data_IF_470438734102
#
_entry.id   IF_470438734102
#
_cell.length_a   1.000
_cell.length_b   1.000
_cell.length_c   1.000
_cell.angle_alpha   90.00
_cell.angle_beta   90.00
_cell.angle_gamma   90.00
#
_symmetry.space_group_name_H-M   'P 1'
#
loop_
_entity.id
_entity.type
_entity.pdbx_description
1 polymer ?
#
# COMPACT_ATOMS: atom_id res chain seq x y z
N UNK A 1 -3.62 18.94 -3.19
CA UNK A 1 -3.95 18.74 -4.88
C UNK A 1 -5.05 18.10 -5.16
N UNK A 2 -6.10 18.40 -5.84
CA UNK A 2 -7.43 18.01 -5.80
C UNK A 2 -7.41 16.51 -6.86
N UNK A 3 -7.72 15.39 -6.66
CA UNK A 3 -7.67 14.43 -7.22
C UNK A 3 -9.09 14.72 -8.26
N UNK A 4 -9.05 13.98 -9.68
CA UNK A 4 -10.21 13.59 -10.42
C UNK A 4 -11.05 12.75 -9.71
N UNK A 5 -12.62 12.24 -10.17
CA UNK A 5 -13.20 11.68 -9.34
C UNK A 5 -12.84 9.97 -9.42
N UNK A 6 -12.60 9.10 -8.32
CA UNK A 6 -11.94 7.69 -8.64
C UNK A 6 -12.99 6.94 -9.39
N UNK A 7 -12.63 6.30 -10.41
CA UNK A 7 -13.36 5.49 -11.05
C UNK A 7 -14.31 4.40 -10.04
N UNK A 8 -15.78 3.97 -10.20
CA UNK A 8 -16.36 3.10 -9.66
C UNK A 8 -15.56 1.48 -9.43
N UNK A 9 -14.81 1.35 -10.57
CA UNK A 9 -14.10 0.09 -10.07
C UNK A 9 -12.49 0.13 -9.81
N UNK A 10 -12.25 1.35 -9.32
CA UNK A 10 -10.99 1.55 -8.56
C UNK A 10 -10.85 0.71 -7.41
N UNK A 11 -9.69 0.43 -7.24
CA UNK A 11 -9.18 -0.60 -6.28
C UNK A 11 -8.40 -0.18 -5.03
N UNK A 12 -8.69 -0.41 -3.70
CA UNK A 12 -7.45 -0.62 -2.89
C UNK A 12 -7.09 -1.66 -2.79
N UNK A 13 -5.78 -1.17 -2.81
CA UNK A 13 -4.37 -1.96 -2.88
C UNK A 13 -4.00 -1.78 -1.54
N UNK A 14 -3.66 -2.95 -0.10
CA UNK A 14 -2.68 -2.79 0.89
C UNK A 14 -1.70 -3.61 1.26
N UNK A 15 -0.64 -2.89 1.22
CA UNK A 15 0.56 -3.50 0.95
C UNK A 15 1.45 -4.32 2.43
N UNK A 16 1.65 -5.61 2.68
CA UNK A 16 2.02 -6.01 3.65
C UNK A 16 2.15 -5.63 5.45
N UNK A 17 0.65 -5.27 5.35
CA UNK A 17 -0.16 -4.67 6.13
C UNK A 17 0.31 -5.72 7.57
N UNK A 18 1.01 -6.38 8.20
CA UNK A 18 0.80 -7.87 9.25
C UNK A 18 1.92 -7.54 10.38
N UNK A 19 1.48 -7.67 11.11
CA UNK A 19 1.65 -7.34 12.63
C UNK A 19 3.73 -7.66 13.02
N UNK A 20 4.40 -8.96 11.44
CA UNK A 20 5.42 -8.33 11.37
C UNK A 20 6.31 -7.20 11.21
N UNK A 21 5.41 -6.08 10.92
CA UNK A 21 6.51 -4.84 10.89
C UNK A 21 6.52 -4.32 12.14
N UNK A 22 5.88 -4.42 12.77
CA UNK A 22 5.65 -4.10 14.33
C UNK A 22 6.92 -4.77 14.91
N UNK A 23 8.11 -5.35 14.55
CA UNK A 23 9.31 -6.05 15.20
C UNK A 23 10.32 -5.15 15.39
N UNK A 24 10.40 -4.96 16.70
CA UNK A 24 11.42 -3.83 16.83
C UNK A 24 12.99 -3.99 16.09
N UNK A 25 13.25 -4.77 15.53
CA UNK A 25 14.05 -5.11 14.29
C UNK A 25 14.27 -3.77 12.93
N UNK A 26 12.93 -3.52 12.78
CA UNK A 26 12.88 -2.29 11.60
C UNK A 26 12.90 -0.92 12.56
N UNK A 27 12.71 -0.33 13.65
CA UNK A 27 13.18 0.69 14.41
C UNK A 27 14.72 0.94 14.76
N UNK A 28 15.38 -0.34 14.46
CA UNK A 28 17.16 -0.40 14.59
C UNK A 28 17.99 0.70 14.48
N UNK A 29 17.31 1.65 13.69
CA UNK A 29 17.99 2.89 13.53
C UNK A 29 17.45 4.09 13.70
N UNK A 30 16.31 4.06 14.12
CA UNK A 30 15.24 5.14 15.00
C UNK A 30 13.83 4.63 14.66
N UNK A 31 12.88 5.91 14.82
CA UNK A 31 11.79 5.54 14.87
C UNK A 31 11.29 5.34 13.32
N UNK A 32 9.75 4.84 12.64
CA UNK A 32 8.96 5.26 11.93
C UNK A 32 8.63 6.82 11.92
N UNK A 33 8.34 7.01 10.34
CA UNK A 33 7.26 8.32 10.02
C UNK A 33 6.27 7.56 10.09
N UNK A 34 5.37 8.99 9.68
CA UNK A 34 3.61 8.79 10.09
C UNK A 34 3.57 7.74 10.51
N UNK A 35 3.07 8.42 11.81
CA UNK A 35 2.53 7.17 12.94
C UNK A 35 0.95 7.13 13.27
N UNK A 36 0.67 7.43 12.28
CA UNK A 36 -1.01 7.68 12.06
C UNK A 36 -1.40 6.62 11.06
N UNK A 37 -0.38 5.86 10.58
CA UNK A 37 -0.88 5.41 8.74
C UNK A 37 -1.90 4.13 9.02
N UNK A 38 -1.89 3.53 9.65
CA UNK A 38 -2.72 2.39 10.51
C UNK A 38 -4.30 3.32 10.24
N UNK A 39 -4.21 4.53 11.01
CA UNK A 39 -5.47 5.01 11.21
C UNK A 39 -5.97 5.28 9.68
N UNK A 40 -5.21 5.89 8.95
CA UNK A 40 -5.45 6.24 7.38
C UNK A 40 -5.54 5.25 7.04
N UNK A 41 -4.98 4.12 6.79
CA UNK A 41 -5.52 2.45 6.31
C UNK A 41 -6.89 2.09 6.45
N UNK A 42 -7.26 2.06 7.77
CA UNK A 42 -8.37 1.80 8.41
C UNK A 42 -9.61 2.90 7.77
N UNK A 43 -9.07 3.99 7.38
CA UNK A 43 -10.33 5.12 6.84
C UNK A 43 -10.57 4.86 5.79
N UNK A 44 -9.46 4.58 4.73
CA UNK A 44 -9.73 4.21 3.22
C UNK A 44 -10.35 2.79 3.12
N UNK A 45 -10.12 1.66 4.22
CA UNK A 45 -11.10 0.84 4.22
C UNK A 45 -12.16 0.37 4.64
N UNK A 46 -12.38 1.54 5.53
CA UNK A 46 -13.95 1.70 5.60
C UNK A 46 -14.95 2.20 4.38
N UNK A 47 -14.00 3.03 4.09
CA UNK A 47 -14.84 3.78 2.40
C UNK A 47 -15.09 3.14 1.54
N UNK A 48 -13.42 2.08 1.11
CA UNK A 48 -13.93 1.17 0.18
C UNK A 48 -15.14 0.30 0.31
N UNK A 49 -14.81 -0.40 1.65
CA UNK A 49 -16.26 -1.42 2.13
C UNK A 49 -17.61 -0.98 1.89
N UNK A 50 -17.80 0.63 2.38
CA UNK A 50 -18.98 1.52 2.65
C UNK A 50 -19.62 1.64 0.95
N UNK A 51 -18.28 1.81 -0.29
CA UNK A 51 -18.75 1.91 -1.24
C UNK A 51 -18.84 0.64 -2.35
N UNK A 52 -18.76 -0.19 -1.67
CA UNK A 52 -18.66 -2.00 -2.31
C UNK A 52 -17.85 -1.95 -3.41
N UNK A 53 -16.44 -1.48 -2.85
CA UNK A 53 -15.44 -1.82 -4.36
C UNK A 53 -14.69 -2.42 -3.98
N UNK A 54 -14.00 -2.67 -4.86
CA UNK A 54 -12.61 -4.01 -4.50
C UNK A 54 -11.45 -3.66 -3.91
N UNK A 55 -11.41 -4.42 -2.87
CA UNK A 55 -10.46 -4.44 -1.61
C UNK A 55 -8.90 -5.53 -2.25
N UNK A 56 -8.08 -5.34 -2.46
CA UNK A 56 -6.71 -6.66 -2.13
C UNK A 56 -6.26 -6.19 -1.24
N UNK A 57 -6.16 -7.40 -0.08
CA UNK A 57 -5.01 -7.31 0.60
C UNK A 57 -3.52 -8.09 0.50
N UNK A 58 -2.44 -7.45 0.31
CA UNK A 58 -1.48 -7.88 -0.28
C UNK A 58 -0.79 -8.68 0.59
N UNK A 59 -0.28 -9.90 1.48
CA UNK A 59 0.55 -10.92 2.90
C UNK A 59 1.58 -11.05 1.64
N UNK A 60 2.97 -10.88 2.58
CA UNK A 60 4.03 -11.22 2.49
C UNK A 60 4.28 -12.56 2.81
N UNK A 61 4.34 -13.05 2.51
CA UNK A 61 4.83 -14.89 3.16
C UNK A 61 6.24 -14.82 2.63
N UNK A 62 7.50 -14.47 3.79
CA UNK A 62 8.82 -14.61 3.39
C UNK A 62 8.79 -15.92 3.39
N UNK A 63 10.28 -15.94 2.78
CA UNK A 63 10.89 -17.09 2.77
C UNK A 63 11.90 -17.59 3.55
N UNK A 64 12.49 -16.29 4.34
CA UNK A 64 13.61 -16.33 5.67
C UNK A 64 13.17 -17.07 6.32
N UNK A 65 14.14 -17.62 7.00
CA UNK A 65 13.92 -18.48 8.00
C UNK A 65 13.65 -17.67 9.42
N UNK A 66 14.36 -16.47 9.56
CA UNK A 66 14.47 -15.56 10.79
C UNK A 66 13.19 -14.27 10.55
N UNK A 67 12.35 -14.43 9.44
CA UNK A 67 11.55 -13.71 8.88
C UNK A 67 10.97 -13.19 9.78
N UNK A 68 10.09 -12.49 11.00
CA UNK A 68 8.77 -12.01 11.46
C UNK A 68 7.25 -12.38 10.76
N UNK A 69 7.83 -12.03 8.78
CA UNK A 69 6.77 -11.84 7.89
C UNK A 69 6.63 -13.47 7.13
N UNK A 70 7.57 -15.01 7.99
CA UNK A 70 7.37 -16.18 7.82
C UNK A 70 5.60 -16.25 8.21
N UNK A 71 5.45 -17.32 7.02
CA UNK A 71 4.53 -18.06 7.70
C UNK A 71 4.18 -19.22 8.78
N UNK A 72 3.24 -19.45 9.43
CA UNK A 72 3.37 -19.60 11.10
C UNK A 72 3.94 -18.78 12.07
N UNK A 73 4.72 -17.98 11.88
CA UNK A 73 5.17 -16.78 12.82
C UNK A 73 4.11 -15.75 13.28
N UNK A 74 4.29 -15.52 15.00
CA UNK A 74 2.79 -14.42 14.70
C UNK A 74 3.14 -13.30 14.66
N UNK A 75 3.92 -12.73 13.69
CA UNK A 75 3.82 -11.67 12.82
C UNK A 75 3.30 -11.86 11.24
N UNK A 76 3.13 -12.96 11.36
CA UNK A 76 2.71 -13.31 9.94
C UNK A 76 0.87 -12.82 9.71
N UNK A 77 0.53 -12.39 10.55
CA UNK A 77 -1.50 -12.16 11.07
C UNK A 77 -1.36 -10.82 10.41
N UNK A 78 -2.69 -10.74 9.69
CA UNK A 78 -2.46 -9.02 9.56
C UNK A 78 -2.92 -7.79 10.69
N UNK A 79 -2.25 -6.84 10.60
CA UNK A 79 -2.32 -5.74 11.85
C UNK A 79 -4.39 -5.58 12.05
N UNK A 80 -5.26 -5.35 12.84
CA UNK A 80 -6.05 -5.30 13.54
C UNK A 80 -6.76 -4.14 12.23
N UNK A 81 -6.01 -2.89 12.14
CA UNK A 81 -6.52 -1.77 11.28
C UNK A 81 -6.44 -2.38 9.50
N UNK A 82 -6.27 -3.32 9.60
CA UNK A 82 -5.81 -3.71 7.96
C UNK A 82 -6.90 -5.15 7.39
N UNK A 83 -7.54 -6.14 9.23
CA UNK A 83 -7.71 -7.33 8.56
C UNK A 83 -8.69 -7.49 7.55
N UNK A 84 -8.43 -8.25 6.82
CA UNK A 84 -9.61 -8.51 5.70
C UNK A 84 -10.46 -9.10 5.96
N UNK A 85 -11.65 -8.85 5.43
CA UNK A 85 -13.39 -9.08 5.71
C UNK A 85 -13.69 -10.81 4.35
N UNK A 86 -14.73 -10.98 5.39
CA UNK A 86 -14.66 -12.67 4.10
C UNK A 86 -15.66 -11.99 3.04
N UNK A 87 -14.89 -12.42 1.69
CA UNK A 87 -15.10 -12.07 0.10
C UNK A 87 -14.18 -10.68 -0.12
N UNK A 88 -13.13 -10.29 0.43
CA UNK A 88 -11.81 -9.64 0.38
C UNK A 88 -10.68 -10.06 0.08
N UNK A 89 -10.06 -10.11 -1.26
CA UNK A 89 -8.95 -10.69 -1.82
C UNK A 89 -7.73 -10.64 -1.25
N UNK A 90 -7.27 -11.82 -1.14
CA UNK A 90 -6.12 -12.41 -0.42
C UNK A 90 -4.97 -12.61 -1.53
N UNK A 91 -3.98 -11.75 -2.20
CA UNK A 91 -2.83 -12.43 -2.73
C UNK A 91 -1.52 -12.18 -2.14
N UNK A 92 -0.99 -13.91 -1.64
CA UNK A 92 -0.06 -14.10 -0.76
C UNK A 92 1.10 -13.38 -1.96
N UNK A 93 2.51 -13.01 -1.51
CA UNK A 93 3.71 -12.94 -2.48
C UNK A 93 4.99 -13.46 -1.50
N UNK A 94 6.51 -13.75 -2.59
CA UNK A 94 7.36 -13.83 -1.61
C UNK A 94 8.36 -13.13 -2.31
N UNK A 95 8.10 -12.04 -2.96
CA UNK A 95 9.45 -10.67 -3.66
C UNK A 95 8.20 -9.64 -3.12
N UNK A 96 9.37 -9.04 -3.16
CA UNK A 96 8.69 -7.33 -2.83
C UNK A 96 7.20 -6.62 -3.84
N UNK A 97 7.54 -6.63 -5.38
CA UNK A 97 6.19 -6.37 -6.02
C UNK A 97 5.11 -7.59 -5.65
N UNK A 98 4.14 -7.31 -5.62
CA UNK A 98 2.74 -7.43 -5.61
C UNK A 98 2.57 -8.29 -6.83
N UNK A 99 2.66 -7.77 -8.04
CA UNK A 99 3.15 -8.41 -9.38
C UNK A 99 3.70 -9.44 -9.97
N UNK A 100 5.08 -9.77 -9.27
CA UNK A 100 5.85 -11.11 -9.86
C UNK A 100 5.18 -12.39 -8.55
N UNK A 101 5.33 -13.13 -10.12
CA UNK A 101 4.90 -14.78 -9.05
C UNK A 101 3.38 -14.73 -8.41
N UNK A 102 2.47 -13.81 -8.56
CA UNK A 102 0.80 -13.83 -8.25
C UNK A 102 0.44 -13.66 -9.01
N UNK A 103 -1.07 -13.91 -8.93
CA UNK A 103 -2.41 -13.73 -9.85
C UNK A 103 -3.00 -12.21 -10.18
N UNK A 104 -2.32 -11.49 -9.21
CA UNK A 104 -2.85 -9.72 -8.74
C UNK A 104 -3.19 -9.62 -10.18
N UNK A 105 -2.36 -9.18 -11.20
CA UNK A 105 -2.69 -8.30 -12.48
C UNK A 105 -3.79 -9.39 -13.04
N UNK A 106 -3.65 -10.20 -13.46
CA UNK A 106 -4.76 -11.18 -13.86
C UNK A 106 -6.62 -11.19 -13.29
N UNK A 107 -6.66 -10.83 -12.20
CA UNK A 107 -7.33 -10.77 -10.94
C UNK A 107 -8.01 -9.27 -11.21
N UNK A 108 -7.02 -8.03 -11.29
CA UNK A 108 -7.28 -6.77 -11.75
C UNK A 108 -8.10 -6.94 -13.06
N UNK A 109 -7.13 -7.52 -13.88
CA UNK A 109 -7.60 -7.22 -15.43
C UNK A 109 -8.90 -7.99 -15.53
N UNK A 110 -9.42 -8.95 -14.80
CA UNK A 110 -10.68 -9.65 -15.35
C UNK A 110 -11.83 -8.96 -14.33
N UNK A 111 -11.22 -8.27 -13.40
CA UNK A 111 -12.74 -7.07 -12.65
C UNK A 111 -12.69 -5.93 -13.36
N UNK A 112 -12.15 -5.57 -14.31
CA UNK A 112 -12.03 -4.39 -15.57
C UNK A 112 -11.37 -3.05 -14.65
N UNK A 113 -10.41 -3.67 -13.54
CA UNK A 113 -9.69 -2.63 -12.90
C UNK A 113 -8.84 -2.14 -13.42
N UNK A 114 -8.69 -0.69 -13.84
CA UNK A 114 -7.46 0.15 -14.48
C UNK A 114 -6.62 0.94 -13.52
N UNK A 115 -7.68 1.52 -12.56
CA UNK A 115 -7.50 2.26 -11.52
C UNK A 115 -6.87 1.74 -9.60
N UNK A 116 -5.83 1.90 -9.51
CA UNK A 116 -5.39 1.53 -8.56
C UNK A 116 -4.98 3.13 -7.17
N UNK A 117 -5.71 2.51 -5.92
CA UNK A 117 -5.19 3.14 -4.44
C UNK A 117 -4.72 2.81 -3.86
N UNK A 118 -2.81 2.53 -3.35
CA UNK A 118 -2.19 2.03 -3.11
C UNK A 118 -1.99 2.57 -1.53
N UNK A 119 -2.17 1.51 -0.49
CA UNK A 119 -1.63 1.96 0.58
C UNK A 119 -0.57 1.16 1.65
N UNK A 120 0.25 1.24 2.46
CA UNK A 120 0.88 0.32 3.06
C UNK A 120 2.35 0.32 3.56
N UNK A 121 3.37 -1.18 3.42
CA UNK A 121 4.28 -1.09 4.14
C UNK A 121 5.79 -1.67 3.51
N UNK A 122 6.83 -1.51 3.09
CA UNK A 122 7.44 0.09 3.72
C UNK A 122 7.35 0.28 2.48
N UNK A 123 6.98 2.20 2.60
CA UNK A 123 7.57 3.04 1.08
C UNK A 123 8.31 2.59 0.34
N UNK A 124 10.07 2.61 0.71
CA UNK A 124 10.80 2.55 -0.26
C UNK A 124 11.11 1.14 -0.35
N UNK A 125 10.37 -0.17 -0.33
CA UNK A 125 10.16 -1.40 -0.63
C UNK A 125 9.21 -1.75 -1.21
N UNK A 126 8.67 -3.11 -0.40
CA UNK A 126 7.16 -3.12 -1.37
C UNK A 126 6.38 -2.41 -1.68
N UNK A 127 6.19 -1.34 -1.14
CA UNK A 127 5.40 -0.36 -1.85
C UNK A 127 5.47 0.13 -3.02
N UNK A 128 6.69 0.54 -2.86
CA UNK A 128 7.88 1.26 -4.25
C UNK A 128 8.02 0.21 -5.45
N UNK A 129 8.58 -1.04 -5.03
CA UNK A 129 8.05 -2.08 -6.21
C UNK A 129 6.90 -2.34 -6.71
N UNK A 130 5.76 -2.25 -5.72
CA UNK A 130 4.84 -2.15 -6.29
C UNK A 130 4.07 -1.49 -7.24
N UNK A 131 3.93 -0.01 -6.78
CA UNK A 131 3.65 0.79 -7.78
C UNK A 131 4.43 1.23 -8.99
N UNK A 132 5.53 0.80 -8.61
CA UNK A 132 6.40 1.26 -10.28
C UNK A 132 6.35 -0.12 -10.88
N UNK A 133 5.74 -1.39 -10.24
CA UNK A 133 5.07 -2.77 -11.34
C UNK A 133 4.18 -2.29 -11.98
N UNK A 134 3.05 -1.51 -11.08
CA UNK A 134 1.82 -1.40 -11.35
C UNK A 134 1.66 0.07 -12.60
N UNK A 135 2.78 0.97 -12.67
CA UNK A 135 2.66 2.16 -13.66
C UNK A 135 3.50 1.36 -14.60
N UNK A 136 4.26 0.41 -14.67
CA UNK A 136 4.60 -0.53 -16.04
C UNK A 136 3.75 -1.09 -16.51
N UNK A 137 2.82 -1.76 -15.71
CA UNK A 137 1.41 -2.38 -16.70
C UNK A 137 0.33 -1.76 -16.83
N UNK A 138 0.41 -0.07 -16.84
CA UNK A 138 -0.21 0.68 -17.15
C UNK A 138 -1.74 1.01 -16.37
N UNK A 139 -1.70 0.84 -15.25
CA UNK A 139 -2.42 1.32 -14.48
C UNK A 139 -2.33 2.34 -13.53
N UNK A 140 -3.69 3.34 -13.61
CA UNK A 140 -3.78 4.56 -13.42
C UNK A 140 -3.27 4.24 -11.46
N UNK A 141 -2.08 4.77 -10.95
CA UNK A 141 -1.76 4.44 -9.59
C UNK A 141 -1.78 5.68 -8.92
N UNK A 142 -2.79 5.51 -7.68
CA UNK A 142 -2.84 6.74 -6.81
C UNK A 142 -1.73 5.77 -5.69
N UNK A 143 -0.45 6.81 -4.84
CA UNK A 143 -0.50 6.65 -3.70
C UNK A 143 -0.62 7.60 -2.50
N UNK A 144 -1.13 6.56 -1.65
CA UNK A 144 -1.57 7.64 -0.61
C UNK A 144 -0.59 7.47 0.48
N UNK A 145 0.20 8.66 0.55
CA UNK A 145 1.48 9.10 1.48
C UNK A 145 1.69 8.66 2.20
N UNK A 146 0.38 9.45 3.64
CA UNK A 146 0.24 9.26 4.85
C UNK A 146 -0.32 8.39 5.21
N UNK A 147 -0.57 7.18 4.60
CA UNK A 147 -1.32 5.59 4.79
C UNK A 147 0.34 4.49 4.59
N UNK A 148 1.18 5.25 4.24
CA UNK A 148 2.28 4.39 4.35
C UNK A 148 3.31 5.04 5.13
N UNK A 149 4.26 4.30 5.38
CA UNK A 149 5.23 4.76 6.17
C UNK A 149 6.54 3.59 5.83
N UNK A 150 7.80 4.02 6.56
CA UNK A 150 9.65 3.43 6.73
C UNK A 150 10.10 3.73 8.08
N UNK A 151 10.98 3.26 8.39
CA UNK A 151 11.88 3.78 8.73
C UNK A 151 13.32 3.80 8.50
N UNK A 152 14.06 4.93 9.75
CA UNK A 152 15.10 5.53 9.32
C UNK A 152 16.66 4.18 9.00
N UNK A 153 17.39 4.69 8.15
CA UNK A 153 18.35 4.16 7.81
C UNK A 153 19.40 3.85 6.98
N UNK A 154 20.74 3.37 7.01
CA UNK A 154 21.44 4.27 6.18
C UNK A 154 21.77 3.72 4.80
N UNK A 155 22.07 5.17 3.73
CA UNK A 155 22.11 5.18 3.04
C UNK A 155 23.39 4.39 2.24
N UNK A 156 23.52 4.31 0.87
CA UNK A 156 24.45 3.55 0.27
C UNK A 156 26.10 4.25 0.88
N UNK A 157 26.14 5.40 0.97
CA UNK A 157 27.83 5.99 1.83
C UNK A 157 27.46 5.91 3.18
N UNK A 158 26.43 4.98 3.91
CA UNK A 158 26.55 4.88 5.07
C UNK A 158 26.35 5.49 6.25
N UNK A 159 25.97 6.78 5.45
CA UNK A 159 24.71 8.10 6.45
C UNK A 159 23.48 7.82 6.81
N UNK A 160 23.57 7.80 8.08
CA UNK A 160 22.17 7.86 8.69
C UNK A 160 21.11 8.74 7.97
N UNK A 161 19.66 7.84 7.24
CA UNK A 161 18.90 8.79 6.81
C UNK A 161 17.96 8.64 7.96
N UNK A 162 16.85 9.77 8.32
CA UNK A 162 15.66 9.59 8.92
C UNK A 162 14.53 8.74 8.16
N UNK A 163 13.72 8.34 9.03
CA UNK A 163 12.44 7.94 7.73
C UNK A 163 11.80 8.59 7.47
N UNK A 164 11.71 10.20 7.36
CA UNK A 164 11.35 11.03 6.57
C UNK A 164 12.26 11.03 5.77
N UNK A 165 13.18 11.14 5.60
CA UNK A 165 13.93 11.64 4.23
C UNK A 165 14.31 10.18 3.59
N UNK A 166 13.62 8.68 3.79
CA UNK A 166 13.84 7.66 2.87
C UNK A 166 12.66 7.92 2.67
N UNK A 167 11.59 8.52 2.99
CA UNK A 167 10.04 8.13 2.70
C UNK A 167 10.00 9.03 1.60
N UNK A 168 10.29 10.63 1.70
CA UNK A 168 9.89 11.65 0.56
C UNK A 168 10.85 11.37 -0.51
N UNK A 169 11.99 10.64 -0.44
CA UNK A 169 13.20 10.20 -1.87
C UNK A 169 12.41 8.79 -2.47
N UNK A 170 11.49 8.31 -1.84
CA UNK A 170 11.12 7.03 -2.51
C UNK A 170 9.50 7.62 -3.03
N UNK A 171 8.89 8.22 -2.76
CA UNK A 171 7.89 9.33 -3.38
C UNK A 171 8.06 9.72 -4.02
N UNK A 172 9.47 10.68 -4.60
CA UNK A 172 9.86 10.92 -4.97
C UNK A 172 10.10 10.72 -6.08
N UNK A 173 10.61 9.61 -6.29
CA UNK A 173 10.80 8.64 -7.27
C UNK A 173 9.51 7.59 -8.24
N UNK A 174 8.53 8.13 -7.23
CA UNK A 174 7.56 7.64 -7.95
C UNK A 174 6.39 8.56 -8.32
N UNK A 175 6.21 9.70 -7.85
CA UNK A 175 5.92 10.61 -8.38
C UNK A 175 5.83 10.84 -9.92
N UNK A 176 4.84 11.58 -10.31
CA UNK A 176 4.55 11.59 -12.22
C UNK A 176 4.86 10.78 -12.95
N UNK A 177 5.90 9.69 -13.03
CA UNK A 177 5.90 8.52 -13.53
C UNK A 177 5.00 7.59 -13.06
N UNK A 178 5.45 6.81 -12.67
CA UNK A 178 4.42 5.86 -11.74
C UNK A 178 3.11 5.40 -10.87
N UNK A 179 2.87 6.54 -10.40
CA UNK A 179 2.31 7.39 -9.50
C UNK A 179 1.76 8.68 -9.24
N UNK A 180 0.46 8.84 -9.13
CA UNK A 180 0.50 9.71 -8.33
C UNK A 180 0.31 10.12 -6.83
N UNK A 181 0.95 10.67 -6.37
CA UNK A 181 1.35 10.58 -4.88
C UNK A 181 -0.10 11.97 -4.30
N UNK A 182 -0.36 11.22 -3.04
CA UNK A 182 -1.67 12.06 -2.75
C UNK A 182 -1.46 11.47 -1.24
N UNK A 183 -2.71 12.13 -0.75
CA UNK A 183 -3.23 11.51 1.07
C UNK A 183 -4.23 11.27 0.96
N UNK A 184 -4.26 10.65 2.08
CA UNK A 184 -5.91 9.90 2.42
C UNK A 184 -7.05 10.58 2.13
N UNK A 185 -6.57 12.14 2.37
CA UNK A 185 -8.26 13.01 2.70
C UNK A 185 -8.36 13.73 1.35
N UNK A 186 -7.25 13.41 0.29
CA UNK A 186 -7.65 13.61 -1.28
C UNK A 186 -8.26 12.54 -1.89
N UNK A 187 -7.91 11.62 -1.51
CA UNK A 187 -8.55 10.02 -1.98
C UNK A 187 -10.14 9.91 -1.67
N UNK A 188 -10.06 10.28 -0.16
CA UNK A 188 -11.84 9.91 0.15
C UNK A 188 -12.18 10.78 -0.44
N UNK A 189 -12.33 12.40 -0.66
CA UNK A 189 -12.64 13.39 -1.91
C UNK A 189 -13.22 12.96 -2.68
N UNK A 190 -11.94 12.17 -3.45
CA UNK A 190 -12.26 11.59 -5.01
C UNK A 190 -13.14 10.27 -4.91
N UNK A 191 -13.42 9.58 -3.60
CA UNK A 191 -14.23 8.10 -3.68
C UNK A 191 -15.86 8.67 -3.38
N UNK A 192 -15.61 10.04 -2.88
CA UNK A 192 -17.09 10.78 -2.37
C UNK A 192 -17.38 11.27 -3.73
N UNK A 193 -17.13 11.54 -4.95
CA UNK A 193 -17.02 12.64 -6.12
C UNK A 193 -18.82 12.57 -6.53
N UNK A 194 -19.29 14.11 -7.07
CA UNK A 194 -20.44 14.05 -7.17
C UNK A 194 -21.62 12.92 -7.79
N UNK A 195 -22.46 12.33 -7.07
CA UNK A 195 -23.09 11.82 -7.66
C UNK A 195 -23.72 12.13 -8.78
N UNK A 196 -23.18 11.62 -9.97
CA UNK A 196 -23.69 11.59 -11.33
C UNK A 196 -25.09 12.05 -11.22
N UNK A 197 -26.20 12.85 -11.64
CA UNK A 197 -27.31 13.45 -11.83
C UNK A 197 -27.95 11.69 -12.49
N UNK A 198 -28.93 10.93 -11.69
CA UNK A 198 -29.46 9.99 -12.32
C UNK A 198 -30.63 10.16 -13.33
N UNK A 199 -29.82 9.91 -14.94
CA UNK A 199 -30.53 10.23 -15.87
C UNK A 199 -32.43 9.60 -16.09
#
# INVERSE_FOLDING_TARGET
MTLPTLPRNAALLLIDLQRAIDDPRWAGHGPRNNPDAETKVALLLAAWRRAGRTIVHVRHDSTEPASSYRPGSPGHAFKPEAMPHPGEAVVPKTTNSAFIRTDLEARLRAGGIGTLVVAGVITNNSVEATVRMAGNLGFQTYLAADACFTFARPDFSGRLRTAEEVHDLSLANMDGEYATVTDTAAVLAALSGPASPTA
#
